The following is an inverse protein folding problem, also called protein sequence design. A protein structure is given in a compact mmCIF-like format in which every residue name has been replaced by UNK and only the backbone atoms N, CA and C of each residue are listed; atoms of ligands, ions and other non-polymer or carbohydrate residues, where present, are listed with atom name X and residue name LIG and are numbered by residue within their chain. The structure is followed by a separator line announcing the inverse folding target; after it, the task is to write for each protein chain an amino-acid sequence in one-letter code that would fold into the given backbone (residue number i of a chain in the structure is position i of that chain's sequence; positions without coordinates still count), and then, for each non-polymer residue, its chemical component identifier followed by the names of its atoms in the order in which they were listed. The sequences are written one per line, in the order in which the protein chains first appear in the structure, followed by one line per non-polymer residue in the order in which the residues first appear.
data_IF_584066963902
#
_entry.id   IF_584066963902
#
_cell.length_a   1.000
_cell.length_b   1.000
_cell.length_c   1.000
_cell.angle_alpha   90.00
_cell.angle_beta   90.00
_cell.angle_gamma   90.00
#
_symmetry.space_group_name_H-M   'P 1'
#
loop_
_entity.id
_entity.type
_entity.pdbx_description
1 polymer ?
#
# COMPACT_ATOMS: atom_id res chain seq x y z
N UNK A 1 -17.44 49.43 23.24
CA UNK A 1 -17.11 49.03 22.51
C UNK A 1 -17.05 47.56 22.88
N UNK A 2 -16.47 47.06 24.06
CA UNK A 2 -16.27 45.30 24.14
C UNK A 2 -17.48 44.69 23.74
N UNK A 3 -18.63 44.69 23.98
CA UNK A 3 -19.33 44.10 23.55
C UNK A 3 -20.03 43.54 22.51
N UNK A 4 -19.12 44.48 21.19
CA UNK A 4 -19.47 44.30 19.59
C UNK A 4 -18.03 42.91 19.00
N UNK A 5 -17.10 43.36 20.11
CA UNK A 5 -15.64 43.04 20.24
C UNK A 5 -15.60 40.77 20.72
N UNK A 6 -17.09 40.87 21.51
CA UNK A 6 -17.18 39.44 22.13
C UNK A 6 -18.18 38.89 21.57
N UNK A 7 -19.22 39.38 20.89
CA UNK A 7 -20.22 39.33 19.62
C UNK A 7 -19.40 39.22 18.43
N UNK A 8 -18.42 39.38 17.50
CA UNK A 8 -17.87 39.04 16.75
C UNK A 8 -16.81 37.76 16.80
N UNK A 9 -16.47 37.50 18.35
CA UNK A 9 -15.72 36.36 18.70
C UNK A 9 -16.63 35.18 18.96
N UNK A 10 -17.75 35.20 19.49
CA UNK A 10 -18.95 34.48 19.97
C UNK A 10 -19.40 33.58 17.58
N UNK A 11 -19.72 35.00 16.98
CA UNK A 11 -19.86 34.71 15.89
C UNK A 11 -18.88 33.60 14.63
N UNK A 12 -17.53 34.34 15.21
CA UNK A 12 -16.61 33.46 14.69
C UNK A 12 -16.47 31.83 15.02
N UNK A 13 -16.75 31.74 16.72
CA UNK A 13 -16.58 30.60 17.48
C UNK A 13 -17.70 29.26 16.86
N UNK A 14 -19.18 30.23 16.37
CA UNK A 14 -20.15 29.35 15.99
C UNK A 14 -19.53 28.86 14.87
N UNK A 15 -18.95 29.40 13.38
CA UNK A 15 -18.79 29.51 12.07
C UNK A 15 -17.84 28.37 12.49
N UNK A 16 -16.83 28.38 13.56
CA UNK A 16 -15.93 27.35 13.15
C UNK A 16 -16.27 26.26 13.37
N UNK A 17 -16.91 25.75 14.52
CA UNK A 17 -17.82 24.40 15.22
C UNK A 17 -18.82 24.08 14.04
N UNK A 18 -19.76 25.23 13.26
CA UNK A 18 -20.42 24.46 12.44
C UNK A 18 -18.99 24.08 11.38
N UNK A 19 -18.17 24.94 11.11
CA UNK A 19 -17.86 23.92 9.73
C UNK A 19 -16.50 22.81 10.39
N UNK A 20 -16.57 22.57 11.45
CA UNK A 20 -16.07 21.43 12.17
C UNK A 20 -17.32 20.19 11.88
N UNK A 21 -18.61 20.72 11.96
CA UNK A 21 -19.28 19.58 12.28
C UNK A 21 -19.90 19.50 11.29
N UNK A 22 -19.98 19.98 9.99
CA UNK A 22 -20.47 19.96 8.55
C UNK A 22 -18.82 18.85 8.11
N UNK A 23 -17.83 19.60 8.04
CA UNK A 23 -16.69 18.49 7.89
C UNK A 23 -16.93 17.24 8.58
N UNK A 24 -16.94 17.17 9.52
CA UNK A 24 -17.33 15.88 10.62
C UNK A 24 -18.35 14.89 10.21
N UNK A 25 -19.60 15.53 9.92
CA UNK A 25 -20.48 14.84 8.80
C UNK A 25 -20.46 14.16 7.62
N UNK A 26 -19.65 14.83 7.29
CA UNK A 26 -19.33 14.48 5.50
C UNK A 26 -18.63 13.41 5.18
N UNK A 27 -16.96 13.74 6.25
CA UNK A 27 -16.07 12.80 6.27
C UNK A 27 -16.93 11.72 7.28
N UNK A 28 -17.46 11.48 8.20
CA UNK A 28 -18.16 10.21 9.13
C UNK A 28 -19.54 9.67 8.02
N UNK A 29 -20.30 10.25 7.05
CA UNK A 29 -20.60 9.39 6.25
C UNK A 29 -19.92 8.64 4.86
N UNK A 30 -18.73 9.58 4.31
CA UNK A 30 -17.77 8.90 3.01
C UNK A 30 -17.31 7.80 3.93
N UNK A 31 -16.85 7.89 4.84
CA UNK A 31 -16.04 6.83 5.58
C UNK A 31 -17.09 5.45 6.07
N UNK A 32 -17.92 5.67 6.48
CA UNK A 32 -18.80 4.57 6.11
C UNK A 32 -19.55 4.01 4.96
N UNK A 33 -19.63 4.97 4.41
CA UNK A 33 -19.68 4.36 2.72
C UNK A 33 -18.57 3.35 2.65
N UNK A 34 -16.97 3.62 2.71
CA UNK A 34 -16.10 2.85 2.55
C UNK A 34 -15.95 1.77 3.38
N UNK A 35 -16.52 1.49 4.33
CA UNK A 35 -16.43 0.68 5.33
C UNK A 35 -17.09 -0.39 4.15
N UNK A 36 -18.74 -0.27 4.34
CA UNK A 36 -19.78 -0.90 3.63
C UNK A 36 -19.09 -1.33 2.20
N UNK A 37 -18.33 -0.75 1.31
CA UNK A 37 -17.65 -1.09 -0.24
C UNK A 37 -16.85 -2.38 0.61
N UNK A 38 -16.30 -2.14 1.69
CA UNK A 38 -15.15 -3.33 1.71
C UNK A 38 -15.16 -4.45 2.55
N UNK A 39 -16.71 -4.50 3.25
CA UNK A 39 -17.10 -5.24 3.23
C UNK A 39 -17.90 -6.53 2.66
N UNK A 40 -18.57 -5.71 1.75
CA UNK A 40 -19.49 -6.22 0.42
C UNK A 40 -18.11 -6.70 -0.13
N UNK A 41 -16.82 -6.48 -0.48
CA UNK A 41 -15.95 -7.01 -1.34
C UNK A 41 -15.28 -8.09 -0.65
N UNK A 42 -15.32 -8.23 0.75
CA UNK A 42 -14.93 -9.21 1.58
C UNK A 42 -16.00 -10.36 1.73
N UNK A 43 -17.06 -10.19 1.54
CA UNK A 43 -18.26 -11.19 1.11
C UNK A 43 -17.81 -11.24 -0.18
N UNK A 44 -18.40 -10.91 -1.37
CA UNK A 44 -17.78 -11.29 -2.33
C UNK A 44 -16.72 -12.28 -3.01
N UNK A 45 -15.87 -11.53 -1.82
CA UNK A 45 -14.49 -13.10 -2.02
C UNK A 45 -14.64 -14.25 -0.89
N UNK A 46 -15.12 -14.32 -0.09
CA UNK A 46 -15.76 -15.38 0.83
C UNK A 46 -16.70 -16.26 -0.35
N UNK A 47 -17.19 -15.67 -1.18
CA UNK A 47 -18.50 -16.52 -1.54
C UNK A 47 -17.24 -17.16 -2.91
N UNK A 48 -16.40 -16.52 -3.58
CA UNK A 48 -15.64 -17.53 -4.44
C UNK A 48 -14.62 -18.46 -4.10
N UNK A 49 -14.11 -18.09 -3.06
CA UNK A 49 -13.22 -18.94 -2.19
C UNK A 49 -13.85 -20.43 -2.04
N UNK A 50 -14.90 -20.34 -1.89
CA UNK A 50 -16.14 -20.97 -1.32
C UNK A 50 -16.47 -22.64 -1.86
N UNK A 51 -16.29 -22.52 -3.46
CA UNK A 51 -16.22 -23.36 -4.57
C UNK A 51 -14.90 -24.02 -5.32
N UNK A 52 -14.41 -24.79 -5.61
CA UNK A 52 -13.76 -25.47 -4.66
C UNK A 52 -12.63 -26.14 -4.37
N UNK A 53 -12.59 -26.81 -3.00
CA UNK A 53 -11.44 -27.43 -2.65
C UNK A 53 -11.62 -29.00 -2.46
N UNK A 54 -11.45 -29.85 -4.36
CA UNK A 54 -11.17 -31.24 -4.28
C UNK A 54 -10.91 -31.35 -5.56
N UNK A 55 -9.60 -32.14 -5.72
CA UNK A 55 -9.36 -32.94 -6.43
C UNK A 55 -7.55 -32.58 -6.71
N UNK A 56 -6.96 -33.91 -6.56
CA UNK A 56 -5.47 -33.98 -5.92
C UNK A 56 -4.46 -34.19 -7.17
N UNK A 57 -3.29 -33.84 -6.67
CA UNK A 57 -2.15 -34.06 -7.11
C UNK A 57 -1.26 -34.79 -7.99
N UNK A 58 -1.32 -35.03 -9.08
CA UNK A 58 0.24 -35.63 -9.36
C UNK A 58 1.17 -34.76 -9.98
N UNK A 59 2.70 -35.69 -10.29
CA UNK A 59 3.75 -34.60 -10.65
C UNK A 59 4.23 -34.58 -11.95
N UNK A 60 5.28 -34.07 -11.82
CA UNK A 60 6.73 -34.74 -12.91
C UNK A 60 7.68 -32.75 -13.21
N UNK A 61 8.45 -32.85 -12.42
CA UNK A 61 9.92 -31.92 -12.23
C UNK A 61 11.02 -33.02 -13.23
N UNK A 62 11.77 -32.85 -13.88
CA UNK A 62 12.97 -32.19 -13.11
C UNK A 62 13.76 -30.84 -14.05
N UNK A 63 14.62 -29.92 -12.93
CA UNK A 63 15.34 -28.90 -13.47
C UNK A 63 16.68 -29.12 -13.73
N UNK A 64 17.38 -28.26 -14.82
CA UNK A 64 18.65 -27.35 -14.07
C UNK A 64 18.52 -25.92 -14.41
N UNK A 65 18.83 -24.90 -13.43
CA UNK A 65 19.70 -24.37 -12.40
C UNK A 65 18.84 -22.92 -11.64
N UNK A 66 18.33 -22.86 -10.72
CA UNK A 66 18.83 -22.17 -9.48
C UNK A 66 18.98 -20.75 -9.58
N UNK A 67 17.98 -20.38 -8.43
CA UNK A 67 17.76 -20.50 -7.32
C UNK A 67 16.98 -19.77 -6.39
N UNK A 68 15.92 -20.22 -6.06
CA UNK A 68 14.67 -19.74 -4.90
C UNK A 68 13.35 -19.51 -5.59
N UNK A 69 12.88 -20.03 -6.11
CA UNK A 69 11.26 -19.57 -6.90
C UNK A 69 10.26 -21.15 -6.16
N UNK A 70 10.19 -21.26 -5.07
CA UNK A 70 9.05 -22.15 -4.64
C UNK A 70 8.76 -21.73 -3.11
N UNK A 71 7.71 -20.13 -2.45
CA UNK A 71 6.81 -20.55 -1.81
C UNK A 71 6.18 -18.68 -1.81
N UNK A 72 5.88 -18.52 -2.66
CA UNK A 72 4.92 -17.25 -2.85
C UNK A 72 3.41 -18.04 -3.98
N UNK A 73 2.52 -18.56 -2.80
CA UNK A 73 1.45 -18.77 -3.69
C UNK A 73 0.44 -18.96 -1.98
N UNK A 74 0.10 -17.87 -1.34
CA UNK A 74 -0.58 -18.11 -0.76
C UNK A 74 -0.30 -16.66 0.24
N UNK A 75 -1.42 -16.09 0.51
CA UNK A 75 -2.20 -14.53 0.25
C UNK A 75 -2.10 -13.46 -1.06
N UNK A 76 -2.60 -13.58 -2.04
CA UNK A 76 -3.20 -12.45 -2.70
C UNK A 76 -4.73 -13.23 -3.20
N UNK A 77 -5.62 -12.81 -2.22
CA UNK A 77 -7.20 -13.00 -2.73
C UNK A 77 -7.59 -12.39 -3.99
N UNK A 78 -7.37 -12.87 -4.98
CA UNK A 78 -8.18 -11.97 -6.24
C UNK A 78 -8.17 -10.57 -6.27
N UNK A 79 -7.62 -9.46 -5.46
CA UNK A 79 -7.51 -8.50 -5.35
C UNK A 79 -6.61 -7.63 -5.32
N UNK A 80 -6.63 -6.04 -5.46
CA UNK A 80 -5.39 -5.46 -5.39
C UNK A 80 -4.82 -5.00 -3.96
N UNK A 81 -3.35 -5.94 -3.74
CA UNK A 81 -2.77 -6.01 -2.82
C UNK A 81 -2.34 -3.95 -2.50
N UNK A 82 -2.22 -4.06 -1.28
CA UNK A 82 -2.07 -2.77 -0.58
C UNK A 82 -0.29 -2.55 -0.47
N UNK A 83 -0.05 -2.02 -2.05
CA UNK A 83 1.81 -1.87 -2.05
C UNK A 83 2.13 -0.32 -1.23
N UNK A 84 1.48 0.10 -0.12
CA UNK A 84 2.07 1.66 0.82
C UNK A 84 2.69 0.89 1.71
N UNK A 85 2.36 -0.31 1.89
CA UNK A 85 3.17 -1.17 2.82
C UNK A 85 4.40 -1.61 2.36
N UNK A 86 4.74 -1.45 1.62
CA UNK A 86 6.39 -1.00 1.15
C UNK A 86 7.06 0.05 1.26
N UNK A 87 8.34 0.23 1.76
CA UNK A 87 8.55 1.82 2.25
C UNK A 87 9.51 2.37 0.64
N UNK A 88 8.75 3.73 0.75
CA UNK A 88 8.83 4.30 -0.50
C UNK A 88 8.18 4.39 -1.71
N UNK A 89 6.82 3.60 -1.38
CA UNK A 89 5.53 3.53 -1.96
C UNK A 89 4.54 4.57 -1.59
N UNK A 90 4.51 6.07 -1.52
CA UNK A 90 3.29 6.11 -1.28
C UNK A 90 1.94 6.46 -2.30
N UNK A 91 1.17 6.68 -1.63
CA UNK A 91 -0.66 6.98 -2.60
C UNK A 91 -0.28 6.73 -4.38
N UNK A 92 0.78 8.10 -4.69
CA UNK A 92 0.49 8.51 -5.74
C UNK A 92 1.62 7.34 -6.89
N UNK A 93 2.71 6.94 -5.91
CA UNK A 93 3.25 5.59 -7.03
C UNK A 93 2.38 4.57 -6.72
N UNK A 94 2.03 4.45 -5.71
CA UNK A 94 0.79 3.02 -5.58
C UNK A 94 -0.07 2.89 -7.09
N UNK A 95 -0.41 4.13 -7.24
CA UNK A 95 -1.32 4.81 -8.50
C UNK A 95 -1.03 4.61 -9.82
N UNK A 96 0.74 4.37 -9.94
CA UNK A 96 1.27 4.93 -10.84
C UNK A 96 1.78 3.60 -11.05
N UNK A 97 2.23 2.71 -10.09
CA UNK A 97 2.23 0.86 -10.76
C UNK A 97 1.00 0.41 -10.73
N UNK A 98 0.03 0.66 -10.25
CA UNK A 98 -1.51 0.14 -10.60
C UNK A 98 -1.59 0.80 -12.16
N UNK A 99 -1.74 1.63 -12.52
CA UNK A 99 -1.87 1.98 -13.77
C UNK A 99 -0.79 1.36 -15.00
N UNK A 100 0.60 1.15 -14.62
CA UNK A 100 1.48 0.25 -15.19
C UNK A 100 1.32 -1.55 -15.10
N UNK A 101 -0.23 -1.80 -14.44
CA UNK A 101 -0.20 -3.69 -14.26
C UNK A 101 0.18 -3.98 -13.47
N UNK A 102 1.17 -3.26 -12.18
CA UNK A 102 1.05 -3.91 -10.97
C UNK A 102 0.97 -3.76 -9.84
N UNK A 103 -0.55 -4.45 -9.50
CA UNK A 103 -1.06 -4.30 -8.76
C UNK A 103 -1.04 -5.57 -7.41
N UNK A 104 -0.26 -6.18 -7.62
CA UNK A 104 0.15 -7.26 -6.27
C UNK A 104 1.69 -7.10 -6.04
N UNK A 105 1.76 -7.51 -4.53
CA UNK A 105 2.96 -7.74 -4.37
C UNK A 105 3.91 -8.77 -4.82
N UNK A 106 3.42 -9.59 -5.53
CA UNK A 106 3.69 -10.94 -6.29
C UNK A 106 4.21 -10.09 -7.50
N UNK A 107 3.44 -8.98 -8.18
CA UNK A 107 3.81 -9.19 -9.70
C UNK A 107 5.29 -7.76 -9.33
N UNK A 108 5.05 -6.94 -8.37
CA UNK A 108 6.05 -6.16 -7.80
C UNK A 108 7.54 -6.80 -7.93
N UNK A 109 7.32 -7.89 -6.85
CA UNK A 109 8.97 -8.53 -6.88
C UNK A 109 9.67 -9.34 -8.07
N UNK A 110 8.40 -9.46 -9.13
CA UNK A 110 8.93 -10.00 -10.28
C UNK A 110 9.27 -8.77 -11.22
N UNK A 111 8.75 -7.75 -11.06
CA UNK A 111 9.43 -6.99 -11.77
C UNK A 111 10.57 -6.07 -11.58
N UNK A 112 11.46 -6.03 -12.97
CA UNK A 112 12.69 -5.66 -12.71
C UNK A 112 13.06 -4.09 -12.19
N UNK A 113 14.11 -4.15 -11.92
CA UNK A 113 14.70 -2.71 -11.58
C UNK A 113 14.99 -1.35 -12.78
N UNK A 114 15.13 -1.87 -13.92
CA UNK A 114 15.45 -1.23 -14.84
C UNK A 114 13.74 -0.88 -15.30
N UNK A 115 12.57 -1.11 -15.22
CA UNK A 115 11.48 -1.22 -15.48
C UNK A 115 10.79 -0.21 -14.74
N UNK A 116 10.56 -0.49 -13.23
CA UNK A 116 10.10 0.52 -12.54
C UNK A 116 11.01 1.55 -12.36
N UNK A 117 12.05 2.33 -12.88
CA UNK A 117 13.03 3.25 -12.90
C UNK A 117 12.43 3.74 -14.19
N UNK A 118 11.96 3.16 -15.75
CA UNK A 118 11.30 3.71 -16.65
C UNK A 118 9.63 4.27 -16.02
N UNK A 119 9.21 3.43 -15.14
CA UNK A 119 7.75 4.12 -15.04
C UNK A 119 8.03 5.14 -13.79
N UNK A 120 9.03 5.04 -13.27
CA UNK A 120 8.68 6.14 -12.21
C UNK A 120 9.32 7.62 -13.14
N UNK A 121 10.62 6.86 -13.82
CA UNK A 121 10.75 8.28 -14.96
C UNK A 121 10.07 9.06 -15.59
N UNK A 122 9.11 8.21 -16.34
CA UNK A 122 8.16 8.63 -17.01
C UNK A 122 6.99 9.86 -16.33
N UNK A 123 6.71 9.45 -14.98
CA UNK A 123 6.19 10.17 -14.22
C UNK A 123 6.50 11.72 -14.39
N UNK A 124 7.85 11.44 -14.40
CA UNK A 124 9.11 13.05 -14.67
C UNK A 124 8.68 14.02 -13.57
N UNK A 125 8.22 13.70 -12.01
CA UNK A 125 8.51 14.48 -10.84
C UNK A 125 9.61 14.28 -9.70
N UNK A 126 10.29 14.85 -10.09
CA UNK A 126 11.82 15.12 -9.59
C UNK A 126 11.51 14.95 -7.95
N UNK A 127 10.35 15.17 -7.18
CA UNK A 127 10.16 14.80 -5.55
C UNK A 127 9.84 13.48 -5.85
N UNK A 128 9.02 12.94 -6.07
CA UNK A 128 8.94 11.28 -6.47
C UNK A 128 9.79 10.33 -6.24
N UNK A 129 10.69 11.31 -7.67
CA UNK A 129 11.98 10.12 -8.30
C UNK A 129 12.85 10.36 -6.95
N UNK A 130 12.99 11.31 -6.12
CA UNK A 130 14.00 11.83 -5.06
C UNK A 130 13.39 10.86 -3.78
N UNK A 131 12.40 10.53 -3.75
CA UNK A 131 12.03 9.51 -2.47
C UNK A 131 12.04 8.17 -3.01
N UNK A 132 11.66 7.99 -4.26
CA UNK A 132 11.41 6.48 -4.74
C UNK A 132 12.54 5.57 -4.16
N UNK A 133 12.73 4.42 -4.03
CA UNK A 133 13.77 3.95 -3.67
C UNK A 133 13.89 2.59 -4.65
N UNK A 134 13.44 2.08 -5.51
CA UNK A 134 13.43 1.54 -6.86
C UNK A 134 14.17 -0.13 -6.57
N UNK A 135 15.37 -0.22 -6.25
CA UNK A 135 16.18 -0.89 -5.53
C UNK A 135 15.49 -1.87 -4.96
N UNK A 136 15.04 -1.19 -3.71
CA UNK A 136 14.72 -2.02 -2.82
C UNK A 136 12.95 -2.28 -2.63
N UNK A 137 12.30 -2.00 -3.73
CA UNK A 137 10.59 -2.11 -3.79
C UNK A 137 10.90 -3.48 -4.24
N UNK A 138 11.40 -4.94 -5.00
CA UNK A 138 11.28 -6.00 -5.43
C UNK A 138 11.39 -6.45 -3.92
N UNK A 139 12.51 -6.65 -3.43
CA UNK A 139 12.86 -7.05 -2.40
C UNK A 139 11.80 -7.41 -1.04
N UNK A 140 11.58 -5.41 -0.57
CA UNK A 140 10.67 -5.68 0.01
C UNK A 140 9.14 -6.35 -0.33
N UNK A 141 8.14 -6.31 -1.43
CA UNK A 141 7.45 -6.98 -2.45
C UNK A 141 7.67 -8.36 -2.08
N UNK A 142 8.73 -8.78 -2.62
CA UNK A 142 8.79 -10.82 -2.15
C UNK A 142 8.53 -11.18 -1.31
N UNK A 143 9.17 -10.03 0.20
CA UNK A 143 8.73 -10.25 1.42
C UNK A 143 7.20 -10.45 2.13
N UNK A 144 6.66 -8.89 1.55
CA UNK A 144 5.09 -9.30 1.60
C UNK A 144 4.42 -10.20 1.02
N UNK A 145 5.03 -10.68 -0.59
CA UNK A 145 4.17 -11.36 -1.23
C UNK A 145 4.36 -12.85 -0.48
N UNK A 146 5.32 -13.17 0.55
CA UNK A 146 5.51 -14.38 1.01
C UNK A 146 4.60 -14.35 2.52
N UNK A 147 4.26 -13.09 2.90
CA UNK A 147 3.46 -12.77 4.07
C UNK A 147 4.51 -12.74 5.34
N UNK A 148 5.82 -12.42 4.96
CA UNK A 148 7.12 -12.60 5.80
C UNK A 148 7.09 -10.80 6.44
N UNK A 149 5.87 -10.80 7.34
CA UNK A 149 5.69 -9.17 8.04
C UNK A 149 6.89 -8.86 8.71
N UNK A 150 7.66 -9.88 9.46
CA UNK A 150 8.50 -9.43 10.76
C UNK A 150 10.03 -9.09 9.93
N UNK A 151 10.76 -10.39 8.97
CA UNK A 151 11.44 -10.15 8.13
C UNK A 151 11.54 -8.39 7.13
N UNK A 152 9.88 -8.11 6.88
CA UNK A 152 9.64 -6.79 5.90
C UNK A 152 10.28 -5.52 7.36
N UNK A 153 9.78 -5.91 8.19
CA UNK A 153 9.87 -4.85 9.47
C UNK A 153 11.30 -4.32 9.60
N UNK A 154 12.07 -5.86 9.79
CA UNK A 154 13.54 -5.71 10.64
C UNK A 154 14.59 -5.08 9.45
N UNK A 155 13.95 -5.58 7.58
CA UNK A 155 14.77 -4.80 6.48
C UNK A 155 14.27 -3.23 6.51
N UNK A 156 13.18 -2.98 6.62
CA UNK A 156 12.87 -1.65 6.87
C UNK A 156 13.03 -0.94 7.82
N UNK A 157 13.76 -1.27 9.06
CA UNK A 157 14.50 -0.73 10.38
C UNK A 157 16.29 -0.43 9.53
N UNK A 158 16.41 -1.40 9.23
CA UNK A 158 17.94 -1.55 8.42
C UNK A 158 18.27 -0.40 7.56
N UNK A 159 16.98 -0.13 6.48
CA UNK A 159 17.12 0.74 5.60
C UNK A 159 17.39 2.14 5.91
N UNK A 160 16.42 2.67 7.23
CA UNK A 160 16.13 3.90 7.97
C UNK A 160 17.66 3.88 8.33
N UNK A 161 18.38 3.19 9.06
CA UNK A 161 19.79 3.37 9.74
C UNK A 161 20.27 3.66 8.94
N UNK A 162 20.23 3.10 7.58
CA UNK A 162 21.67 3.23 6.76
C UNK A 162 21.71 4.50 5.88
N UNK A 163 20.30 4.49 5.31
CA UNK A 163 20.40 6.17 5.11
C UNK A 163 20.22 7.10 5.88
N UNK A 164 19.89 7.05 7.19
CA UNK A 164 19.82 8.01 8.33
C UNK A 164 20.97 8.54 9.01
N UNK A 165 22.22 8.22 8.49
CA UNK A 165 23.73 7.91 9.19
C UNK A 165 23.71 7.44 10.37
N UNK A 166 23.35 6.37 11.00
CA UNK A 166 23.68 5.79 11.94
C UNK A 166 23.86 6.72 13.44
N UNK A 167 22.95 7.67 13.66
CA UNK A 167 23.30 8.25 14.82
C UNK A 167 22.89 7.69 16.28
N UNK A 168 23.75 6.92 16.91
CA UNK A 168 22.72 5.92 18.45
C UNK A 168 22.13 7.41 19.07
N UNK A 169 21.19 7.09 20.02
CA UNK A 169 20.58 7.61 20.81
C UNK A 169 20.92 7.90 21.89
#
# INVERSE_FOLDING_TARGET
MSYLLLQILICLLIAFAIGLFIGWLIWRNSNRDRVEELEAALKKCRESKAAPAAAPVVAAAPVPAAGAAAAVAAASGGGKDDLKIIWGIGPKMEQLLNNAGIETFAELSRTPVPRLQEIVRAYGSKRLTDIANEEVWPDQAAMAARGDWDALKAYQKDLSWREGGGKPQ
#
